data_IF_189946556532
#
_entry.id   IF_189946556532
#
_cell.length_a   1.000
_cell.length_b   1.000
_cell.length_c   1.000
_cell.angle_alpha   90.00
_cell.angle_beta   90.00
_cell.angle_gamma   90.00
#
_symmetry.space_group_name_H-M   'P 1'
#
loop_
_entity.id
_entity.type
_entity.pdbx_description
1 polymer ?
#
# COMPACT_ATOMS: atom_id res chain seq x y z
N UNK A 1 -3.48 -30.45 2.52
CA UNK A 1 -3.52 -28.93 2.33
C UNK A 1 -2.21 -28.01 2.90
N UNK A 2 -1.36 -27.76 1.79
CA UNK A 2 -0.21 -27.07 2.13
C UNK A 2 -0.40 -25.89 2.86
N UNK A 3 -0.26 -25.06 3.80
CA UNK A 3 -0.47 -24.29 4.65
C UNK A 3 0.60 -23.24 4.20
N UNK A 4 0.26 -22.08 3.47
CA UNK A 4 1.15 -21.00 2.85
C UNK A 4 1.78 -20.54 3.98
N UNK A 5 2.49 -20.02 4.11
CA UNK A 5 3.18 -18.97 5.25
C UNK A 5 4.39 -18.20 4.70
N UNK A 6 4.20 -17.24 5.38
CA UNK A 6 4.78 -15.74 4.96
C UNK A 6 5.21 -15.15 6.23
N UNK A 7 6.46 -14.34 6.83
CA UNK A 7 6.76 -13.75 7.84
C UNK A 7 5.96 -12.79 8.42
N UNK A 8 5.80 -11.69 6.87
CA UNK A 8 4.98 -10.70 6.93
C UNK A 8 3.99 -10.78 5.76
N UNK A 9 2.71 -10.50 6.57
CA UNK A 9 1.55 -10.27 5.74
C UNK A 9 1.16 -9.02 5.53
N UNK A 10 0.75 -7.99 4.68
CA UNK A 10 0.24 -6.68 4.28
C UNK A 10 -1.54 -7.33 3.66
N UNK A 11 -2.31 -6.69 4.46
CA UNK A 11 -3.84 -6.56 4.11
C UNK A 11 -4.35 -5.58 3.70
N UNK A 12 -4.51 -5.39 2.35
CA UNK A 12 -4.85 -4.11 1.21
C UNK A 12 -3.80 -3.63 0.68
N UNK A 13 -4.55 -3.56 -0.74
CA UNK A 13 -3.65 -2.75 -2.01
C UNK A 13 -4.05 -1.38 -2.07
N UNK A 14 -3.94 -0.49 -1.19
CA UNK A 14 -4.20 0.94 -1.24
C UNK A 14 -2.79 0.95 -0.95
N UNK A 15 -2.57 2.51 -0.86
CA UNK A 15 -1.04 3.26 -1.41
C UNK A 15 -0.31 3.27 0.54
N UNK A 16 -0.97 2.97 1.13
CA UNK A 16 -0.55 2.40 2.91
C UNK A 16 0.02 0.63 2.46
N UNK A 17 -0.61 -0.09 2.06
CA UNK A 17 -0.62 -1.50 1.90
C UNK A 17 0.76 -1.70 0.64
N UNK A 18 1.26 -1.05 -0.19
CA UNK A 18 1.79 -1.08 -1.47
C UNK A 18 3.44 -0.43 -0.77
N UNK A 19 3.37 0.58 0.08
CA UNK A 19 4.25 0.98 0.57
C UNK A 19 4.59 0.28 1.64
N UNK A 20 4.10 -0.63 2.97
CA UNK A 20 4.25 -1.64 3.45
C UNK A 20 5.00 -2.74 3.34
N UNK A 21 3.91 -3.24 2.03
CA UNK A 21 4.50 -4.48 1.61
C UNK A 21 6.28 -4.61 0.69
N UNK A 22 6.45 -3.05 0.03
CA UNK A 22 7.66 -2.48 -0.46
C UNK A 22 8.63 -3.02 0.76
N UNK A 23 8.28 -2.04 2.04
CA UNK A 23 9.11 -2.26 2.77
C UNK A 23 9.81 -3.58 3.64
N UNK A 24 8.67 -4.09 4.11
CA UNK A 24 9.23 -5.37 4.61
C UNK A 24 9.91 -5.99 3.24
N UNK A 25 9.45 -6.24 2.30
CA UNK A 25 10.01 -7.40 0.89
C UNK A 25 11.48 -6.52 0.61
N UNK A 26 11.87 -5.43 0.49
CA UNK A 26 12.81 -4.27 0.46
C UNK A 26 14.01 -5.07 1.77
N UNK A 27 13.51 -5.39 2.61
CA UNK A 27 14.14 -5.61 3.99
C UNK A 27 14.43 -7.11 4.17
N UNK A 28 14.35 -7.79 2.91
CA UNK A 28 14.77 -9.21 2.26
C UNK A 28 13.56 -10.19 3.26
N UNK A 29 12.39 -9.76 4.06
CA UNK A 29 11.52 -10.24 4.43
C UNK A 29 10.56 -11.44 3.24
N UNK A 30 9.88 -12.56 3.62
CA UNK A 30 9.28 -13.12 2.95
C UNK A 30 7.68 -12.91 3.47
N UNK A 31 7.49 -11.81 2.12
CA UNK A 31 6.25 -11.38 2.10
C UNK A 31 4.90 -11.44 1.45
N UNK A 32 3.88 -11.07 1.88
CA UNK A 32 2.46 -11.20 0.96
C UNK A 32 1.88 -10.00 1.03
N UNK A 33 1.14 -9.25 0.21
CA UNK A 33 0.26 -8.67 -0.14
C UNK A 33 -1.24 -9.31 -0.54
N UNK A 34 -1.88 -9.59 0.42
CA UNK A 34 -3.29 -9.57 -0.20
C UNK A 34 -4.56 -8.58 -0.67
N UNK A 35 -5.00 -8.87 -1.57
CA UNK A 35 -5.87 -8.04 -1.88
C UNK A 35 -7.23 -8.18 -2.22
N UNK A 36 -8.12 -7.46 -2.69
CA UNK A 36 -9.52 -7.95 -3.70
C UNK A 36 -9.25 -8.37 -4.93
N UNK A 37 -8.57 -7.31 -5.64
CA UNK A 37 -8.26 -7.41 -6.86
C UNK A 37 -7.00 -7.07 -7.52
N UNK A 38 -6.08 -7.73 -8.38
CA UNK A 38 -4.60 -7.13 -8.54
C UNK A 38 -4.53 -5.61 -9.35
N UNK A 39 -5.89 -5.43 -10.34
CA UNK A 39 -6.49 -4.55 -10.33
C UNK A 39 -6.59 -3.54 -10.34
N UNK A 40 -7.03 -2.99 -8.59
CA UNK A 40 -7.30 -1.98 -7.85
C UNK A 40 -5.91 -1.64 -6.96
N UNK A 41 -4.93 -2.36 -7.32
CA UNK A 41 -3.25 -1.68 -6.45
C UNK A 41 -2.79 -0.13 -6.86
N UNK A 42 -2.83 0.72 -6.27
CA UNK A 42 -2.36 2.04 -6.36
C UNK A 42 -3.27 2.40 -7.35
N UNK A 43 -4.75 2.65 -7.27
CA UNK A 43 -5.87 3.19 -7.56
C UNK A 43 -6.30 4.37 -6.96
N UNK A 44 -5.96 5.61 -7.40
CA UNK A 44 -5.97 6.89 -6.87
C UNK A 44 -7.73 7.57 -6.99
N UNK A 45 -7.43 8.42 -5.41
CA UNK A 45 -8.79 8.63 -5.34
C UNK A 45 -9.32 9.64 -7.01
N UNK A 46 -10.33 10.64 -6.70
CA UNK A 46 -10.83 11.00 -7.42
C UNK A 46 -9.91 12.58 -7.63
N UNK A 47 -8.96 13.15 -6.84
CA UNK A 47 -8.39 14.21 -6.92
C UNK A 47 -6.44 12.72 -7.31
N UNK A 48 -6.22 12.87 -8.20
CA UNK A 48 -4.97 12.19 -8.19
C UNK A 48 -3.64 12.86 -8.34
N UNK A 49 -3.58 13.39 -6.99
CA UNK A 49 -2.11 14.00 -6.85
C UNK A 49 -1.56 13.91 -5.46
N UNK A 50 -0.15 13.85 -5.57
CA UNK A 50 0.74 13.20 -4.84
C UNK A 50 1.56 14.35 -4.25
N UNK A 51 1.78 14.77 -2.89
CA UNK A 51 2.22 15.43 -2.71
C UNK A 51 1.66 16.72 -1.84
N UNK A 52 1.45 17.95 -1.70
CA UNK A 52 1.21 19.00 -0.57
C UNK A 52 1.46 19.40 0.39
N UNK A 53 0.90 19.79 1.01
CA UNK A 53 0.85 19.79 2.66
C UNK A 53 0.48 19.11 3.60
N UNK A 54 1.43 18.52 4.72
CA UNK A 54 0.95 17.15 5.04
C UNK A 54 1.30 15.83 4.46
N UNK A 55 0.37 15.26 3.11
CA UNK A 55 0.94 14.13 2.28
C UNK A 55 2.26 14.48 1.46
N UNK A 56 2.96 15.45 1.24
CA UNK A 56 4.17 15.62 0.85
C UNK A 56 5.08 15.51 1.70
N UNK A 57 4.88 16.20 2.85
CA UNK A 57 5.77 15.50 3.92
C UNK A 57 6.08 14.14 4.37
N UNK A 58 4.93 13.38 4.49
CA UNK A 58 5.04 11.99 4.19
C UNK A 58 5.71 11.21 3.32
N UNK A 59 5.00 11.76 2.08
CA UNK A 59 5.51 11.18 0.84
C UNK A 59 7.70 11.37 0.94
N UNK A 60 8.18 12.23 1.26
CA UNK A 60 9.32 12.55 1.57
C UNK A 60 10.10 11.83 2.29
N UNK A 61 9.08 11.22 3.39
CA UNK A 61 9.89 10.31 4.13
C UNK A 61 9.95 9.03 4.18
N UNK A 62 8.94 8.70 3.11
CA UNK A 62 8.68 7.47 2.71
C UNK A 62 9.83 6.77 1.75
N UNK A 63 9.68 7.86 0.76
CA UNK A 63 10.85 8.33 -0.09
C UNK A 63 12.27 8.44 -0.15
N UNK A 64 13.00 8.82 1.58
CA UNK A 64 14.17 8.95 1.72
C UNK A 64 14.33 7.48 2.49
N UNK A 65 13.62 6.49 2.75
CA UNK A 65 13.35 5.47 2.98
C UNK A 65 13.49 4.16 1.54
N UNK A 66 13.61 4.68 0.82
CA UNK A 66 13.35 4.10 -0.80
C UNK A 66 12.06 3.49 -0.83
N UNK A 67 11.00 4.00 -0.44
CA UNK A 67 9.51 3.79 -0.94
C UNK A 67 9.51 3.66 -2.20
N UNK A 68 8.10 3.12 -2.19
CA UNK A 68 7.93 3.84 -4.27
C UNK A 68 6.97 4.53 -4.51
N UNK A 69 6.46 5.36 -3.92
CA UNK A 69 5.05 6.13 -4.07
C UNK A 69 5.96 7.25 -4.92
N UNK A 70 6.82 7.90 -4.32
CA UNK A 70 7.63 8.82 -4.79
C UNK A 70 8.12 8.52 -6.37
N UNK A 71 8.55 7.42 -6.26
CA UNK A 71 9.21 7.07 -7.76
C UNK A 71 7.68 6.67 -8.59
N UNK A 72 6.96 6.50 -8.36
CA UNK A 72 5.65 5.80 -9.32
C UNK A 72 5.00 7.42 -9.78
N UNK A 73 4.58 8.59 -8.71
CA UNK A 73 4.33 10.08 -8.65
C UNK A 73 4.99 10.55 -10.01
N UNK A 74 6.66 10.28 -10.28
CA UNK A 74 7.61 11.04 -10.85
C UNK A 74 7.36 10.13 -12.43
N UNK A 75 7.19 8.90 -12.42
CA UNK A 75 6.60 8.56 -13.90
C UNK A 75 5.50 8.58 -14.32
N UNK A 76 4.48 9.09 -13.67
CA UNK A 76 2.90 9.03 -13.71
C UNK A 76 3.01 10.58 -13.86
N UNK A 77 3.46 11.79 -13.53
CA UNK A 77 3.54 13.21 -13.49
C UNK A 77 3.16 13.67 -14.55
N UNK A 78 1.97 14.71 -14.49
CA UNK A 78 1.36 15.47 -15.50
C UNK A 78 1.42 16.82 -15.40
N UNK A 79 1.79 16.84 -13.72
CA UNK A 79 2.05 18.23 -13.65
C UNK A 79 2.76 18.69 -12.19
N UNK A 80 3.88 18.95 -12.16
CA UNK A 80 4.50 19.30 -10.86
C UNK A 80 4.64 20.63 -10.30
N UNK A 81 4.35 21.40 -9.33
CA UNK A 81 4.55 22.38 -8.24
C UNK A 81 4.93 22.62 -6.97
N UNK A 82 5.60 23.93 -6.65
CA UNK A 82 6.16 23.68 -5.62
C UNK A 82 5.56 24.52 -5.16
N UNK A 83 4.24 24.22 -3.87
CA UNK A 83 3.24 24.55 -3.61
C UNK A 83 3.81 25.62 -2.32
N UNK A 84 3.19 26.94 -1.96
CA UNK A 84 3.68 27.55 -0.90
C UNK A 84 4.85 28.44 -0.78
N UNK A 85 5.64 28.62 -2.39
CA UNK A 85 6.56 29.00 -2.73
C UNK A 85 6.79 30.64 -2.28
N UNK A 86 5.92 31.39 -1.88
CA UNK A 86 6.69 32.39 -0.56
C UNK A 86 6.20 32.49 0.84
N UNK A 87 5.98 31.80 1.65
CA UNK A 87 5.84 31.24 2.59
C UNK A 87 7.18 30.29 2.95
N UNK A 88 7.02 30.04 4.26
CA UNK A 88 8.75 29.81 4.98
C UNK A 88 8.80 28.28 4.68
N UNK A 89 10.37 27.28 4.87
CA UNK A 89 10.05 26.44 4.03
C UNK A 89 9.55 25.11 4.94
N UNK A 90 8.56 24.98 5.82
CA UNK A 90 8.31 24.30 6.55
C UNK A 90 7.19 23.79 5.87
N UNK A 91 6.38 25.16 5.27
CA UNK A 91 4.86 24.84 4.29
C UNK A 91 5.29 24.45 2.91
N UNK A 92 6.51 24.94 2.27
CA UNK A 92 6.83 24.75 0.89
C UNK A 92 6.67 23.37 0.80
N UNK A 93 6.25 22.51 -0.16
CA UNK A 93 5.41 20.76 -0.65
C UNK A 93 5.75 20.73 -1.81
N UNK A 94 6.39 20.28 -2.24
CA UNK A 94 6.63 19.38 -3.61
C UNK A 94 4.74 18.70 -3.66
N UNK A 95 4.11 19.07 -5.12
CA UNK A 95 3.24 18.60 -5.49
C UNK A 95 2.99 18.32 -7.40
N UNK A 96 2.88 16.97 -7.32
CA UNK A 96 2.31 16.18 -8.84
C UNK A 96 1.17 15.65 -9.08
N UNK A 97 0.67 16.67 -9.69
CA UNK A 97 -0.73 15.67 -10.70
C UNK A 97 -0.41 15.14 -11.47
N UNK A 98 -0.51 13.70 -11.07
CA UNK A 98 -0.88 12.14 -12.09
C UNK A 98 -1.55 11.70 -12.62
N UNK A 99 -1.30 10.82 -13.83
CA UNK A 99 -2.20 10.62 -14.89
C UNK A 99 -2.46 9.18 -13.97
N UNK A 100 -3.95 8.55 -13.52
CA UNK A 100 -4.24 7.61 -12.57
C UNK A 100 -4.13 6.36 -13.43
N UNK A 101 -4.16 6.27 -14.83
CA UNK A 101 -3.62 5.27 -15.16
C UNK A 101 -2.77 4.93 -15.44
N UNK A 102 -1.52 5.92 -15.79
CA UNK A 102 -0.51 5.16 -15.80
C UNK A 102 0.21 5.48 -14.30
N UNK A 103 -0.30 5.92 -13.42
CA UNK A 103 0.65 5.65 -11.48
C UNK A 103 -0.36 4.29 -11.50
N UNK A 104 -1.28 3.73 -11.74
CA UNK A 104 -2.01 2.53 -11.41
C UNK A 104 -0.44 1.64 -12.31
N UNK A 105 -0.55 1.42 -12.94
CA UNK A 105 -0.09 0.60 -14.63
C UNK A 105 1.90 0.68 -13.60
N UNK A 106 2.48 1.40 -13.29
CA UNK A 106 3.66 1.79 -12.75
C UNK A 106 3.37 1.20 -11.30
N UNK A 107 3.07 1.47 -10.22
CA UNK A 107 2.42 0.74 -9.05
C UNK A 107 2.98 -1.08 -9.45
N UNK A 108 1.52 -1.46 -9.91
CA UNK A 108 1.20 -2.49 -10.30
C UNK A 108 2.39 -2.83 -11.17
N UNK A 109 3.36 -2.74 -11.94
CA UNK A 109 4.22 -3.69 -12.24
C UNK A 109 5.38 -3.06 -11.60
N UNK A 110 5.89 -2.52 -10.29
CA UNK A 110 6.75 -2.49 -9.59
C UNK A 110 6.76 -3.93 -8.37
N UNK A 111 5.13 -3.63 -7.91
CA UNK A 111 4.71 -4.59 -7.29
C UNK A 111 4.97 -6.24 -7.42
N UNK A 112 4.08 -6.26 -8.34
CA UNK A 112 4.56 -7.74 -9.53
C UNK A 112 5.71 -8.12 -9.28
N UNK A 113 6.54 -7.43 -10.01
CA UNK A 113 8.19 -8.09 -9.78
C UNK A 113 8.83 -7.63 -8.46
N UNK A 114 8.54 -7.38 -7.78
CA UNK A 114 9.37 -6.97 -6.19
C UNK A 114 9.77 -8.07 -5.80
N UNK A 115 11.13 -8.60 -5.24
CA UNK A 115 11.98 -9.55 -4.97
C UNK A 115 11.15 -9.94 -3.46
N UNK A 116 10.96 -10.81 -3.21
CA UNK A 116 10.79 -11.53 -1.79
C UNK A 116 9.15 -10.88 -1.45
N UNK A 117 8.54 -10.25 -2.80
CA UNK A 117 7.04 -9.93 -2.60
C UNK A 117 5.79 -10.76 -3.09
N UNK A 118 5.09 -11.68 -2.78
CA UNK A 118 4.25 -12.35 -3.31
C UNK A 118 3.02 -11.08 -3.16
N UNK A 119 1.94 -11.20 -4.45
CA UNK A 119 0.69 -10.10 -4.33
C UNK A 119 -0.67 -11.29 -4.45
N UNK A 120 -1.28 -11.18 -3.89
CA UNK A 120 -2.08 -12.29 -3.88
C UNK A 120 -3.69 -12.20 -3.86
N UNK A 121 -4.46 -12.09 -5.16
CA UNK A 121 -5.79 -11.21 -5.21
C UNK A 121 -6.80 -12.37 -4.16
N UNK A 122 -7.13 -12.59 -3.54
CA UNK A 122 -8.00 -13.33 -2.16
C UNK A 122 -8.23 -12.28 -1.03
N UNK A 123 -9.61 -12.22 -0.90
CA UNK A 123 -9.93 -10.91 0.20
C UNK A 123 -9.93 -12.45 1.29
N UNK A 124 -9.32 -11.48 2.66
CA UNK A 124 -9.22 -12.54 3.96
C UNK A 124 -10.55 -12.03 4.53
N UNK A 125 -11.14 -13.30 4.83
CA UNK A 125 -12.73 -12.82 5.59
C UNK A 125 -12.72 -13.39 7.32
N UNK A 126 -11.14 -13.87 7.38
CA UNK A 126 -11.20 -13.76 9.39
C UNK A 126 -9.86 -14.32 9.63
N UNK A 127 -9.44 -13.80 10.68
CA UNK A 127 -8.71 -13.57 11.74
C UNK A 127 -8.71 -14.93 12.33
N UNK A 128 -7.48 -15.91 12.36
CA UNK A 128 -7.05 -17.11 13.21
C UNK A 128 -6.49 -16.46 14.47
N UNK A 129 -6.50 -16.73 15.64
CA UNK A 129 -5.85 -16.50 16.93
C UNK A 129 -5.81 -17.91 17.44
N UNK A 130 -4.40 -17.21 18.62
CA UNK A 130 -3.80 -18.11 19.37
C UNK A 130 -3.87 -17.69 20.58
N UNK A 131 -4.77 -17.71 21.44
CA UNK A 131 -4.59 -16.86 22.54
C UNK A 131 -5.11 -15.26 22.13
N UNK A 132 -4.35 -14.20 22.21
CA UNK A 132 -4.41 -13.14 21.71
C UNK A 132 -3.96 -12.67 20.73
N UNK A 133 -3.17 -13.56 20.33
CA UNK A 133 -1.95 -13.56 18.80
C UNK A 133 -2.86 -14.24 18.19
N UNK A 134 -2.67 -13.18 16.89
CA UNK A 134 -2.72 -13.28 15.55
C UNK A 134 -2.03 -14.20 15.09
N UNK A 135 -1.88 -15.90 14.55
CA UNK A 135 -1.38 -16.39 13.77
C UNK A 135 -1.57 -16.56 12.39
N UNK A 136 -2.58 -16.20 11.67
CA UNK A 136 -2.90 -16.74 10.56
C UNK A 136 -4.25 -15.96 9.76
N UNK A 137 -4.48 -16.21 8.92
CA UNK A 137 -6.19 -16.12 8.43
C UNK A 137 -6.69 -17.00 7.50
N UNK A 138 -8.04 -16.84 7.32
CA UNK A 138 -8.86 -17.72 5.97
C UNK A 138 -9.09 -16.35 5.07
N UNK A 139 -8.71 -16.93 3.67
CA UNK A 139 -9.30 -16.15 1.92
C UNK A 139 -10.59 -16.59 1.73
N UNK A 140 -11.47 -15.72 0.95
CA UNK A 140 -12.42 -16.38 0.85
C UNK A 140 -12.36 -17.35 0.11
N UNK A 141 -11.16 -17.81 -0.83
CA UNK A 141 -10.97 -19.23 -1.46
C UNK A 141 -11.35 -20.62 -0.53
N UNK A 142 -11.05 -20.21 0.94
CA UNK A 142 -10.94 -20.95 1.96
C UNK A 142 -9.35 -21.82 2.24
N UNK A 143 -8.72 -21.27 1.76
CA UNK A 143 -7.43 -21.14 1.99
C UNK A 143 -7.03 -20.49 3.32
N UNK A 144 -6.09 -21.64 4.03
CA UNK A 144 -5.30 -21.10 5.62
C UNK A 144 -4.21 -20.26 5.08
N UNK A 145 -2.98 -19.20 5.76
CA UNK A 145 -2.22 -18.27 5.86
C UNK A 145 -1.85 -18.57 6.85
N UNK A 146 -0.72 -19.04 7.46
CA UNK A 146 0.10 -18.28 8.19
C UNK A 146 0.61 -17.38 8.00
N UNK A 147 1.34 -16.76 9.29
CA UNK A 147 1.96 -15.46 9.51
C UNK A 147 2.49 -14.92 10.58
N UNK A 148 3.65 -14.49 10.55
CA UNK A 148 4.40 -14.25 11.84
C UNK A 148 4.26 -13.01 11.86
N UNK A 149 3.80 -11.66 10.93
CA UNK A 149 3.42 -10.69 11.67
C UNK A 149 2.50 -10.08 10.69
N UNK A 150 1.44 -9.41 11.43
CA UNK A 150 0.06 -9.12 9.90
C UNK A 150 0.05 -7.15 9.99
N UNK A 151 0.33 -6.66 9.05
CA UNK A 151 -0.20 -5.57 8.59
C UNK A 151 -1.37 -5.30 7.90
N UNK A 152 -2.28 -4.60 8.82
CA UNK A 152 -3.59 -4.46 8.34
C UNK A 152 -4.03 -3.02 7.83
N UNK A 153 -4.17 -3.04 6.30
CA UNK A 153 -4.09 -1.31 5.60
C UNK A 153 -5.73 -1.02 5.03
N UNK A 154 -6.42 -1.58 5.24
CA UNK A 154 -7.44 -1.76 4.58
C UNK A 154 -8.42 -1.09 4.14
N UNK A 155 -8.34 0.31 4.69
CA UNK A 155 -8.85 1.86 4.72
C UNK A 155 -10.43 1.54 5.14
N UNK A 156 -11.47 2.20 4.70
CA UNK A 156 -12.49 1.93 5.07
C UNK A 156 -13.67 0.66 4.21
N UNK A 157 -12.89 -0.44 3.67
CA UNK A 157 -13.55 -1.51 3.15
C UNK A 157 -14.22 -2.52 4.01
N UNK A 158 -13.51 -2.46 5.30
CA UNK A 158 -14.06 -3.52 6.22
C UNK A 158 -15.21 -3.22 7.14
N UNK A 159 -16.10 -2.80 6.79
CA UNK A 159 -17.47 -2.45 7.25
C UNK A 159 -17.43 -1.09 7.98
N UNK A 160 -16.15 -0.40 7.89
CA UNK A 160 -15.96 0.94 8.85
C UNK A 160 -16.77 2.24 7.95
N UNK A 161 -17.79 1.94 7.21
CA UNK A 161 -18.57 2.66 7.08
C UNK A 161 -18.59 3.97 7.75
N UNK A 162 -18.13 4.90 7.97
CA UNK A 162 -18.41 6.73 8.80
C UNK A 162 -19.11 6.90 8.46
N UNK A 163 -20.48 6.63 7.82
CA UNK A 163 -21.48 6.71 7.55
C UNK A 163 -22.62 6.12 8.96
N UNK A 164 -21.61 4.51 9.20
CA UNK A 164 -22.57 3.72 10.33
C UNK A 164 -22.40 4.20 12.24
N UNK A 165 -21.65 5.08 11.98
CA UNK A 165 -21.34 5.51 13.78
C UNK A 165 -22.44 6.70 13.91
#
# INVERSE_FOLDING_TARGET
MTKQSYDVVVIGGGHAGCEAAAASARMGVNTALFTHKIETIGEMSCNPAIGGLGKGHLVREIDALDGVMGVVADKSGIQFRLLNRSRGPAVQGPRTQSDRALYKEHMQKILLNYKNLEVIADPVIKFLFEGDKIIGFVCQSGKEVRTKELILTTGTFLNLSLIHI
#
